data_IF_506149583292
#
_entry.id   IF_506149583292
#
_cell.length_a   1.000
_cell.length_b   1.000
_cell.length_c   1.000
_cell.angle_alpha   90.00
_cell.angle_beta   90.00
_cell.angle_gamma   90.00
#
_symmetry.space_group_name_H-M   'P 1'
#
loop_
_entity.id
_entity.type
_entity.pdbx_description
1 polymer ?
#
# COMPACT_ATOMS: atom_id res chain seq x y z
N UNK A 1 13.91 9.56 6.41
CA UNK A 1 14.76 8.53 6.04
C UNK A 1 13.86 7.38 5.58
N UNK A 2 13.86 7.18 4.36
CA UNK A 2 13.71 5.99 3.77
C UNK A 2 14.11 4.41 3.55
N UNK A 3 13.28 3.52 3.68
CA UNK A 3 13.83 2.11 3.38
C UNK A 3 13.60 1.17 2.62
N UNK A 4 14.18 0.45 1.85
CA UNK A 4 13.43 -0.39 1.00
C UNK A 4 14.44 -1.67 0.69
N UNK A 5 13.87 -2.57 0.34
CA UNK A 5 14.79 -3.65 0.44
C UNK A 5 15.74 -3.93 -1.42
N UNK A 6 14.76 -2.92 -2.10
CA UNK A 6 15.41 -2.99 -3.25
C UNK A 6 16.11 -2.05 -4.08
N UNK A 7 17.55 -1.99 -3.84
CA UNK A 7 18.30 -0.77 -4.25
C UNK A 7 17.82 0.07 -5.66
N UNK A 8 16.87 -0.64 -6.77
CA UNK A 8 16.85 0.23 -7.88
C UNK A 8 15.52 1.22 -7.29
N UNK A 9 14.36 0.45 -6.71
CA UNK A 9 13.71 1.84 -5.90
C UNK A 9 14.14 2.44 -4.83
N UNK A 10 15.22 2.37 -4.43
CA UNK A 10 15.98 3.35 -4.01
C UNK A 10 16.50 4.30 -5.02
N UNK A 11 16.98 4.03 -5.78
CA UNK A 11 17.94 4.68 -6.78
C UNK A 11 16.79 6.06 -7.26
N UNK A 12 15.24 5.37 -7.69
CA UNK A 12 14.28 5.99 -7.49
C UNK A 12 14.24 7.09 -6.94
N UNK A 13 13.78 7.04 -5.77
CA UNK A 13 13.38 7.67 -4.53
C UNK A 13 14.32 8.82 -4.10
N UNK A 14 15.36 8.70 -4.53
CA UNK A 14 16.36 9.42 -4.60
C UNK A 14 16.25 10.50 -5.55
N UNK A 15 16.28 10.24 -6.79
CA UNK A 15 15.97 11.06 -7.77
C UNK A 15 14.79 11.80 -7.92
N UNK A 16 13.71 11.37 -7.33
CA UNK A 16 12.56 12.11 -7.13
C UNK A 16 12.65 12.96 -5.91
N UNK A 17 13.22 13.09 -4.76
CA UNK A 17 13.75 13.78 -3.78
C UNK A 17 14.19 14.75 -4.15
N UNK A 18 15.00 14.60 -5.29
CA UNK A 18 16.14 15.76 -5.76
C UNK A 18 15.35 16.46 -6.84
N UNK A 19 14.44 15.90 -8.07
CA UNK A 19 13.36 16.39 -8.40
C UNK A 19 12.46 17.68 -7.40
N UNK A 20 11.39 16.61 -6.57
CA UNK A 20 10.91 17.45 -5.51
C UNK A 20 11.58 18.38 -4.64
N UNK A 21 12.92 18.80 -4.82
CA UNK A 21 13.59 19.89 -3.98
C UNK A 21 13.63 19.52 -2.71
N UNK A 22 13.70 18.07 -2.02
CA UNK A 22 13.70 17.94 -0.78
C UNK A 22 14.70 17.15 -0.25
N UNK A 23 15.56 16.87 -1.13
CA UNK A 23 16.71 15.76 -1.53
C UNK A 23 18.22 15.54 -0.25
N UNK A 24 17.96 17.17 0.02
CA UNK A 24 18.82 17.41 1.14
C UNK A 24 17.83 17.09 2.45
N UNK A 25 16.94 17.08 2.99
CA UNK A 25 16.43 16.38 3.93
C UNK A 25 15.92 15.18 3.96
N UNK A 26 15.97 14.39 2.86
CA UNK A 26 15.48 13.23 2.21
C UNK A 26 16.64 11.89 2.48
N UNK A 27 16.78 11.11 3.13
CA UNK A 27 18.20 10.11 3.28
C UNK A 27 17.23 8.61 3.06
N UNK A 28 18.15 7.87 2.35
CA UNK A 28 17.32 6.36 1.95
C UNK A 28 18.49 5.21 2.06
N UNK A 29 18.64 4.20 2.59
CA UNK A 29 18.49 3.31 3.01
C UNK A 29 18.27 1.63 2.80
N UNK A 30 18.77 0.94 2.02
CA UNK A 30 18.96 -0.42 1.46
C UNK A 30 18.79 -1.48 3.20
N UNK A 31 17.40 -2.23 3.24
CA UNK A 31 17.33 -3.00 4.77
C UNK A 31 15.86 -3.71 4.46
N UNK A 32 15.78 -3.99 5.42
CA UNK A 32 14.30 -5.67 5.83
C UNK A 32 13.82 -4.88 7.05
N UNK A 33 12.39 -4.40 6.41
CA UNK A 33 11.05 -4.22 7.31
C UNK A 33 11.58 -5.10 8.61
N UNK A 34 11.86 -6.53 8.76
CA UNK A 34 12.02 -7.41 9.84
C UNK A 34 12.82 -7.15 11.02
N UNK A 35 13.91 -6.54 10.14
CA UNK A 35 15.30 -6.81 10.75
C UNK A 35 15.73 -5.05 10.33
N UNK A 36 15.58 -3.88 11.34
CA UNK A 36 15.81 -2.29 10.61
C UNK A 36 16.80 -2.01 11.26
N UNK A 37 17.85 -1.74 10.55
CA UNK A 37 19.17 -1.11 10.68
C UNK A 37 19.43 0.06 12.00
N UNK A 38 18.40 0.30 12.36
CA UNK A 38 18.32 1.38 13.16
C UNK A 38 18.23 0.92 14.98
N UNK A 39 18.88 2.07 15.64
CA UNK A 39 18.62 1.81 17.23
C UNK A 39 17.76 2.06 17.32
N UNK A 40 17.40 1.51 19.00
CA UNK A 40 15.60 1.16 19.45
C UNK A 40 15.55 3.02 20.00
N UNK A 41 14.54 3.60 20.08
CA UNK A 41 14.11 4.62 19.93
C UNK A 41 14.45 5.74 19.38
N UNK A 42 14.82 5.66 18.21
CA UNK A 42 15.71 6.96 17.12
C UNK A 42 14.75 7.84 16.85
N UNK A 43 13.46 7.17 15.77
CA UNK A 43 12.41 8.02 15.34
C UNK A 43 11.40 8.87 16.11
N UNK A 44 10.89 9.59 16.14
CA UNK A 44 9.61 10.43 16.44
C UNK A 44 8.59 9.53 16.16
N UNK A 45 8.06 9.18 14.85
CA UNK A 45 7.06 8.48 14.33
C UNK A 45 8.33 7.56 13.14
N UNK A 46 7.26 6.06 12.53
CA UNK A 46 7.31 5.37 11.72
C UNK A 46 6.26 4.84 10.91
N UNK A 47 6.37 4.94 9.92
CA UNK A 47 5.50 4.19 8.28
C UNK A 47 5.47 3.69 7.61
N UNK A 48 4.83 2.49 7.04
CA UNK A 48 5.01 1.58 5.74
C UNK A 48 4.21 1.94 5.14
N UNK A 49 4.11 1.84 3.89
CA UNK A 49 3.09 2.09 2.75
C UNK A 49 3.52 0.80 1.96
N UNK A 50 2.21 -0.15 1.72
CA UNK A 50 1.97 -1.17 0.79
C UNK A 50 3.19 -2.09 0.80
N UNK A 51 3.99 -2.63 2.43
CA UNK A 51 5.08 -2.94 2.89
C UNK A 51 4.61 -4.18 3.83
N UNK A 52 4.34 -3.68 5.05
CA UNK A 52 3.94 -4.60 6.21
C UNK A 52 2.51 -5.03 5.85
N UNK A 53 2.50 -6.44 5.89
CA UNK A 53 1.01 -6.90 5.16
C UNK A 53 1.07 -7.50 3.80
N UNK A 54 1.89 -7.25 2.89
CA UNK A 54 2.33 -7.19 1.43
C UNK A 54 3.49 -8.20 1.17
N UNK A 55 4.28 -8.27 2.07
CA UNK A 55 5.87 -9.24 1.75
C UNK A 55 5.17 -9.88 3.13
N UNK A 56 6.24 -11.72 2.42
CA UNK A 56 6.37 -12.76 3.45
C UNK A 56 6.96 -12.15 4.86
N UNK A 57 6.51 -12.48 5.42
CA UNK A 57 6.91 -12.84 7.22
C UNK A 57 5.21 -12.33 8.01
N UNK A 58 5.48 -12.54 9.33
CA UNK A 58 4.23 -11.92 10.47
C UNK A 58 4.32 -10.24 10.26
N UNK A 59 3.15 -9.88 10.17
CA UNK A 59 2.97 -9.09 10.34
C UNK A 59 2.81 -8.15 11.43
N UNK A 60 2.96 -8.84 12.64
CA UNK A 60 3.06 -8.50 13.88
C UNK A 60 4.52 -7.98 14.67
N UNK A 61 4.68 -9.28 13.67
CA UNK A 61 6.55 -8.74 13.96
C UNK A 61 7.16 -7.66 13.45
N UNK A 62 7.16 -7.30 12.21
CA UNK A 62 7.18 -6.33 11.57
C UNK A 62 7.31 -5.14 12.23
N UNK A 63 5.53 -5.03 12.73
CA UNK A 63 5.09 -4.40 13.45
C UNK A 63 6.06 -3.72 14.90
N UNK A 64 6.52 -4.93 14.97
CA UNK A 64 7.34 -4.81 16.26
C UNK A 64 8.69 -4.30 16.21
N UNK A 65 9.37 -4.29 14.71
CA UNK A 65 10.42 -3.81 14.86
C UNK A 65 10.05 -2.45 14.15
N UNK A 66 9.28 -1.69 13.60
CA UNK A 66 8.31 -1.05 13.55
C UNK A 66 8.60 0.07 14.92
N UNK A 67 7.82 -0.21 16.02
CA UNK A 67 7.73 0.12 17.12
C UNK A 67 9.17 0.22 18.10
N UNK A 68 10.05 -0.58 17.66
CA UNK A 68 11.42 -0.78 18.35
C UNK A 68 12.11 0.79 18.16
N UNK A 69 11.77 0.85 17.19
CA UNK A 69 13.04 2.30 16.57
C UNK A 69 12.25 3.40 17.07
N UNK A 70 10.88 3.42 17.05
CA UNK A 70 10.09 4.51 17.61
C UNK A 70 9.83 5.28 18.97
N UNK A 71 10.12 6.30 19.21
CA UNK A 71 10.49 6.85 21.29
C UNK A 71 8.92 6.08 21.19
N UNK A 72 9.14 5.57 22.56
CA UNK A 72 7.55 6.29 23.63
C UNK A 72 6.77 7.21 23.17
N UNK A 73 5.67 6.80 23.30
CA UNK A 73 5.21 7.89 22.50
C UNK A 73 4.85 8.45 21.55
N UNK A 74 5.46 8.09 20.41
CA UNK A 74 5.55 8.22 19.12
C UNK A 74 4.84 7.73 17.99
N UNK A 75 4.06 7.49 16.89
CA UNK A 75 3.58 6.69 16.45
C UNK A 75 3.87 5.77 15.31
N UNK A 76 3.41 4.27 15.39
CA UNK A 76 3.58 3.86 13.78
C UNK A 76 2.19 3.64 12.97
N UNK A 77 2.38 3.61 12.12
CA UNK A 77 1.21 3.47 11.30
C UNK A 77 2.03 2.82 9.88
N UNK A 78 0.60 2.72 8.86
CA UNK A 78 1.00 1.13 7.99
C UNK A 78 -0.53 2.40 6.99
N UNK A 79 0.09 2.22 6.37
CA UNK A 79 -1.09 2.89 4.82
C UNK A 79 -0.72 1.95 4.02
N UNK A 80 -1.99 0.99 3.82
CA UNK A 80 -2.33 0.47 3.16
C UNK A 80 -3.19 0.30 1.59
N UNK A 81 -2.76 -0.19 0.37
CA UNK A 81 -4.22 -0.34 -0.46
C UNK A 81 -5.38 -1.06 -0.13
N UNK A 82 -6.86 -0.17 -0.02
CA UNK A 82 -8.06 -0.99 0.39
C UNK A 82 -8.66 -2.05 -0.24
N UNK A 83 -9.16 -0.85 -1.62
CA UNK A 83 -9.94 -1.27 -2.47
C UNK A 83 -9.81 -0.33 -3.62
N UNK A 84 -10.54 -0.84 -5.11
CA UNK A 84 -10.45 0.04 -6.08
C UNK A 84 -11.71 -0.48 -6.91
N UNK A 85 -12.00 0.95 -7.46
CA UNK A 85 -13.05 0.64 -8.87
C UNK A 85 -12.35 1.37 -10.44
N UNK A 86 -11.86 0.60 -10.75
CA UNK A 86 -10.67 1.14 -12.24
C UNK A 86 -11.71 0.93 -13.17
N UNK A 87 -12.50 0.04 -13.52
CA UNK A 87 -13.06 -0.59 -15.20
C UNK A 87 -14.60 -0.49 -14.94
N UNK A 88 -15.15 1.45 -14.90
CA UNK A 88 -16.41 2.16 -15.42
C UNK A 88 -17.16 1.07 -16.11
N UNK A 89 -18.32 0.56 -15.78
CA UNK A 89 -19.20 -0.38 -17.19
C UNK A 89 -18.85 -1.57 -17.19
N UNK A 90 -17.95 -2.16 -16.31
CA UNK A 90 -17.60 -3.78 -16.34
C UNK A 90 -17.29 -4.06 -15.42
N UNK A 91 -18.25 -4.35 -14.09
CA UNK A 91 -18.01 -4.64 -12.73
C UNK A 91 -17.94 -6.46 -12.75
N UNK A 92 -18.02 -6.85 -13.80
CA UNK A 92 -18.34 -8.27 -13.67
C UNK A 92 -16.60 -8.53 -14.30
N UNK A 93 -16.03 -7.88 -15.02
CA UNK A 93 -14.79 -8.18 -15.57
C UNK A 93 -13.63 -7.79 -14.44
N UNK A 94 -13.56 -6.70 -13.69
CA UNK A 94 -13.55 -6.20 -12.76
C UNK A 94 -13.58 -6.99 -11.60
N UNK A 95 -14.81 -7.73 -11.15
CA UNK A 95 -14.26 -8.95 -10.13
C UNK A 95 -13.75 -9.78 -10.33
N UNK A 96 -13.78 -9.68 -11.73
CA UNK A 96 -13.11 -11.79 -12.31
C UNK A 96 -11.82 -11.52 -11.76
N UNK A 97 -11.28 -10.39 -12.27
CA UNK A 97 -10.03 -9.78 -12.67
C UNK A 97 -9.38 -9.73 -11.08
N UNK A 98 -10.23 -9.02 -9.93
CA UNK A 98 -9.56 -9.02 -8.36
C UNK A 98 -9.76 -10.55 -8.31
N UNK A 99 -9.89 -11.54 -8.92
CA UNK A 99 -10.07 -12.89 -8.41
C UNK A 99 -9.09 -13.96 -8.67
N UNK A 100 -8.31 -13.68 -9.65
CA UNK A 100 -7.14 -13.84 -10.54
C UNK A 100 -6.04 -13.99 -9.05
N UNK A 101 -4.54 -14.88 -9.61
CA UNK A 101 -4.34 -14.71 -8.47
C UNK A 101 -3.10 -13.45 -7.93
N UNK A 102 -2.82 -12.83 -9.29
CA UNK A 102 -2.65 -11.32 -9.28
C UNK A 102 -3.37 -10.02 -8.79
N UNK A 103 -4.67 -10.05 -9.28
CA UNK A 103 -5.93 -9.19 -8.57
C UNK A 103 -5.83 -9.58 -6.84
N UNK A 104 -5.88 -10.79 -6.34
CA UNK A 104 -5.76 -11.04 -4.91
C UNK A 104 -4.63 -10.73 -4.23
N UNK A 105 -3.65 -10.82 -5.30
CA UNK A 105 -2.35 -10.37 -4.66
C UNK A 105 -2.66 -9.21 -3.49
N UNK A 106 -1.77 -9.09 -2.35
CA UNK A 106 -0.45 -10.27 -1.85
C UNK A 106 -1.57 -12.00 -0.89
N UNK A 107 -2.77 -11.77 -1.11
CA UNK A 107 -3.35 -12.76 -0.30
C UNK A 107 -3.56 -13.98 -1.32
N UNK A 108 -2.97 -14.95 -0.47
CA UNK A 108 -3.44 -16.67 -1.09
C UNK A 108 -4.58 -17.08 -0.77
N UNK A 109 -4.98 -18.10 -1.57
CA UNK A 109 -6.33 -19.07 -0.78
C UNK A 109 -5.53 -19.77 0.78
N UNK A 110 -4.41 -20.04 0.99
CA UNK A 110 -3.42 -20.54 2.44
C UNK A 110 -3.64 -19.42 3.11
N UNK A 111 -3.77 -18.28 3.04
CA UNK A 111 -3.49 -17.16 3.83
C UNK A 111 -4.93 -17.57 5.15
N UNK A 112 -4.35 -17.21 6.49
CA UNK A 112 -5.15 -17.08 7.45
C UNK A 112 -6.22 -15.63 7.61
N UNK A 113 -7.27 -15.29 7.83
CA UNK A 113 -8.20 -14.15 7.50
C UNK A 113 -7.72 -13.18 8.04
N UNK A 114 -6.38 -13.62 9.55
CA UNK A 114 -5.79 -12.67 10.51
C UNK A 114 -4.58 -12.13 9.89
N UNK A 115 -4.52 -12.41 8.40
CA UNK A 115 -3.32 -12.07 7.86
C UNK A 115 -4.13 -11.00 6.73
N UNK A 116 -5.04 -10.46 6.55
CA UNK A 116 -5.54 -9.57 5.42
C UNK A 116 -5.15 -8.12 6.07
N UNK A 117 -5.07 -7.40 5.06
CA UNK A 117 -4.16 -5.96 5.29
C UNK A 117 -5.13 -5.59 5.91
N UNK A 118 -6.92 -5.22 5.89
CA UNK A 118 -7.64 -4.76 6.47
C UNK A 118 -8.14 -5.45 8.12
N UNK A 119 -7.07 -6.03 8.37
CA UNK A 119 -6.83 -6.71 9.92
C UNK A 119 -5.99 -5.66 10.77
N UNK A 120 -5.31 -4.83 10.05
CA UNK A 120 -4.33 -4.34 10.53
C UNK A 120 -4.38 -3.25 12.14
N UNK A 121 -5.33 -3.35 11.98
CA UNK A 121 -6.06 -2.75 13.43
C UNK A 121 -5.42 -3.90 14.69
N UNK A 122 -5.99 -4.95 14.77
CA UNK A 122 -5.41 -6.05 15.19
C UNK A 122 -4.16 -6.66 15.05
N UNK A 123 -3.02 -5.91 14.01
CA UNK A 123 -1.68 -6.08 14.25
C UNK A 123 -0.89 -5.46 15.10
N UNK A 124 -1.52 -3.93 14.84
CA UNK A 124 -1.40 -3.24 16.01
C UNK A 124 -1.47 -3.56 17.36
N UNK A 125 -2.69 -3.74 17.70
CA UNK A 125 -2.66 -4.74 18.85
C UNK A 125 -1.83 -5.49 19.33
N UNK A 126 -1.86 -6.53 18.73
CA UNK A 126 -1.18 -7.74 18.95
C UNK A 126 0.68 -7.17 19.07
N UNK A 127 0.97 -6.12 18.62
CA UNK A 127 2.55 -5.67 18.52
C UNK A 127 2.70 -4.83 20.03
N UNK A 128 1.22 -4.30 20.60
CA UNK A 128 1.09 -3.65 21.90
C UNK A 128 1.46 -1.63 21.84
N UNK A 129 1.03 -1.73 20.51
CA UNK A 129 0.56 0.28 19.85
C UNK A 129 -0.90 0.23 20.92
N UNK A 130 -0.90 1.24 21.61
CA UNK A 130 -2.14 1.73 21.95
C UNK A 130 -2.94 3.13 21.41
N UNK A 131 -4.43 2.54 21.50
CA UNK A 131 -5.59 3.24 21.07
C UNK A 131 -5.52 2.90 19.45
N UNK A 132 -4.92 1.53 18.54
CA UNK A 132 -4.75 1.57 17.22
C UNK A 132 -6.53 1.72 16.65
N UNK A 133 -6.25 2.75 15.93
CA UNK A 133 -6.98 3.12 14.88
C UNK A 133 -7.46 3.14 13.33
N UNK A 134 -8.14 3.42 12.49
CA UNK A 134 -8.01 3.19 11.14
C UNK A 134 -9.09 4.58 10.79
N UNK A 135 -8.39 4.93 9.37
CA UNK A 135 -9.18 6.14 8.58
C UNK A 135 -8.75 5.77 6.74
N UNK A 136 -10.16 5.90 6.09
CA UNK A 136 -9.45 5.40 4.65
C UNK A 136 -9.73 6.91 4.05
N UNK A 137 -9.07 6.93 2.99
CA UNK A 137 -9.00 8.09 1.85
C UNK A 137 -9.30 7.67 0.65
N UNK A 138 -10.26 8.17 -0.17
CA UNK A 138 -10.49 8.00 -1.43
C UNK A 138 -9.91 9.05 -2.15
N UNK A 139 -9.14 8.03 -3.70
CA UNK A 139 -8.46 9.12 -4.60
C UNK A 139 -9.84 9.16 -5.69
N UNK A 140 -9.80 9.43 -6.55
CA UNK A 140 -10.76 9.56 -7.65
C UNK A 140 -10.26 10.32 -8.84
N UNK A 141 -10.44 9.88 -9.74
CA UNK A 141 -9.94 10.06 -11.41
C UNK A 141 -11.02 10.32 -12.46
N UNK A 142 -11.38 11.36 -12.88
CA UNK A 142 -12.39 11.26 -13.59
C UNK A 142 -11.98 12.33 -14.77
N UNK A 143 -12.44 11.99 -16.19
CA UNK A 143 -12.23 12.65 -17.43
C UNK A 143 -12.56 14.39 -17.44
N UNK A 144 -11.86 15.51 -17.84
CA UNK A 144 -10.61 14.67 -18.94
C UNK A 144 -9.31 13.95 -18.24
N UNK A 145 -8.64 12.87 -18.55
CA UNK A 145 -7.86 13.23 -17.54
C UNK A 145 -6.51 13.77 -18.60
N UNK A 146 -5.62 13.71 -17.51
CA UNK A 146 -4.25 14.26 -18.07
C UNK A 146 -3.69 13.00 -18.56
N UNK A 147 -2.37 13.42 -19.77
CA UNK A 147 -1.56 12.13 -20.09
C UNK A 147 -0.61 11.66 -19.48
N UNK A 148 -0.32 11.89 -18.23
CA UNK A 148 0.60 11.35 -17.04
C UNK A 148 -0.60 10.45 -16.04
N UNK A 149 -2.02 11.01 -16.46
CA UNK A 149 -2.85 10.40 -15.02
C UNK A 149 -3.20 9.09 -16.15
N UNK A 150 -3.48 9.03 -17.32
CA UNK A 150 -4.02 8.11 -18.20
C UNK A 150 -2.93 7.07 -18.24
N UNK A 151 -1.74 7.29 -18.32
CA UNK A 151 -0.08 6.71 -18.16
C UNK A 151 -0.08 6.08 -16.87
N UNK A 152 -0.33 7.03 -15.99
CA UNK A 152 -0.21 6.05 -13.84
C UNK A 152 -1.16 5.05 -14.21
N UNK A 153 -2.29 5.33 -14.63
CA UNK A 153 -3.72 4.52 -14.51
C UNK A 153 -3.15 3.30 -15.18
N UNK A 154 -2.85 3.57 -16.28
CA UNK A 154 -2.32 2.49 -17.51
C UNK A 154 -1.49 1.40 -16.49
N UNK A 155 -0.27 1.80 -15.95
CA UNK A 155 0.72 1.01 -15.32
C UNK A 155 0.27 0.54 -13.96
N UNK A 156 -0.68 1.20 -13.60
CA UNK A 156 -1.46 0.67 -12.38
C UNK A 156 -2.42 -0.60 -12.52
N UNK A 157 -3.60 -0.48 -13.69
CA UNK A 157 -3.97 -1.60 -13.72
C UNK A 157 -2.85 -2.71 -13.73
N UNK A 158 -2.20 -2.74 -15.02
CA UNK A 158 -1.32 -3.75 -15.36
C UNK A 158 -0.47 -4.54 -14.48
N UNK A 159 -0.07 -3.57 -13.14
CA UNK A 159 0.31 -4.07 -11.63
C UNK A 159 -0.45 -4.36 -10.95
N UNK A 160 -1.57 -4.23 -11.09
CA UNK A 160 -3.23 -4.78 -10.26
C UNK A 160 -3.22 -6.08 -10.87
N UNK A 161 -3.41 -6.56 -12.23
CA UNK A 161 -3.68 -7.57 -13.07
C UNK A 161 -2.68 -8.67 -13.36
N UNK A 162 -1.52 -7.79 -13.78
CA UNK A 162 -0.62 -8.46 -15.10
C UNK A 162 -1.52 -8.80 -16.40
N UNK A 163 -0.86 -9.92 -16.81
CA UNK A 163 -1.59 -10.76 -17.70
C UNK A 163 -2.13 -11.68 -17.10
N UNK A 164 -3.45 -11.56 -16.74
CA UNK A 164 -4.86 -12.70 -16.88
C UNK A 164 -5.05 -13.52 -16.95
N UNK A 165 -4.29 -13.77 -18.35
CA UNK A 165 -5.30 -14.58 -19.39
C UNK A 165 -5.42 -16.06 -19.57
N UNK A 166 -4.32 -16.34 -18.25
CA UNK A 166 -4.36 -17.84 -18.02
C UNK A 166 -5.67 -18.56 -16.90
N UNK A 167 -6.07 -17.03 -16.66
CA UNK A 167 -7.38 -17.48 -15.36
C UNK A 167 -8.77 -16.97 -15.69
N UNK A 168 -8.49 -16.19 -16.66
CA UNK A 168 -10.19 -16.04 -17.10
C UNK A 168 -10.51 -16.62 -18.73
N UNK A 169 -11.88 -16.74 -18.54
CA UNK A 169 -11.92 -16.84 -20.15
C UNK A 169 -11.59 -15.98 -21.17
N UNK A 170 -11.57 -16.62 -22.03
CA UNK A 170 -11.33 -16.17 -23.48
C UNK A 170 -11.54 -14.87 -24.25
N UNK A 171 -12.62 -14.70 -23.81
CA UNK A 171 -13.65 -13.70 -24.19
C UNK A 171 -13.13 -12.45 -23.03
N UNK A 172 -13.10 -12.82 -21.74
CA UNK A 172 -12.78 -11.65 -20.88
C UNK A 172 -11.28 -11.70 -20.96
N UNK A 173 -10.51 -12.21 -21.40
CA UNK A 173 -8.99 -11.63 -21.43
C UNK A 173 -8.62 -10.80 -22.85
N UNK A 174 -9.92 -11.42 -24.11
CA UNK A 174 -10.00 -10.37 -25.15
C UNK A 174 -10.55 -8.83 -24.53
N UNK A 175 -11.48 -8.61 -23.90
CA UNK A 175 -11.90 -7.87 -23.66
C UNK A 175 -11.12 -6.94 -22.77
N UNK A 176 -10.46 -7.56 -21.22
CA UNK A 176 -9.57 -6.71 -20.87
C UNK A 176 -8.09 -5.91 -21.48
N UNK A 177 -8.14 -7.17 -22.48
CA UNK A 177 -7.03 -6.20 -23.17
C UNK A 177 -7.33 -5.11 -24.26
N UNK A 178 -8.67 -5.35 -24.45
CA UNK A 178 -9.05 -4.30 -25.94
C UNK A 178 -9.14 -2.79 -24.89
N UNK A 179 -9.49 -3.09 -23.83
CA UNK A 179 -10.38 -1.57 -22.67
C UNK A 179 -8.79 -1.04 -22.38
N UNK A 180 -8.02 -1.72 -22.01
CA UNK A 180 -6.76 -1.48 -21.24
C UNK A 180 -5.59 -1.01 -21.99
N UNK A 181 -5.39 -1.59 -23.70
CA UNK A 181 -4.44 -1.10 -24.38
C UNK A 181 -4.69 0.70 -24.79
N UNK A 182 -3.65 1.09 -24.27
CA UNK A 182 -3.54 2.43 -24.81
C UNK A 182 -3.64 2.98 -26.35
N UNK A 183 -2.84 1.83 -27.03
CA UNK A 183 -3.24 1.97 -28.61
C UNK A 183 -4.60 1.86 -29.18
N UNK A 184 -5.86 0.92 -28.49
CA UNK A 184 -6.71 0.79 -28.78
C UNK A 184 -7.58 2.09 -28.71
N UNK A 185 -8.71 1.74 -29.99
CA UNK A 185 -10.01 2.73 -29.57
C UNK A 185 -11.00 2.77 -28.75
N UNK A 186 -10.95 1.65 -28.11
CA UNK A 186 -11.60 1.33 -27.00
C UNK A 186 -11.19 1.14 -25.73
N UNK A 187 -10.16 2.33 -25.38
CA UNK A 187 -8.80 2.52 -24.42
C UNK A 187 -9.62 3.16 -23.35
N UNK A 188 -10.32 2.53 -22.27
CA UNK A 188 -11.31 3.17 -20.79
C UNK A 188 -10.89 3.97 -20.31
N UNK A 189 -9.35 4.56 -20.55
CA UNK A 189 -9.09 5.82 -19.98
C UNK A 189 -9.06 7.03 -20.66
N UNK A 190 -9.74 6.84 -22.21
CA UNK A 190 -10.05 7.70 -23.10
C UNK A 190 -10.92 8.03 -23.62
N UNK A 191 -12.37 7.36 -22.50
CA UNK A 191 -13.33 7.47 -22.55
C UNK A 191 -14.02 8.68 -21.95
N UNK A 192 -14.80 9.93 -22.64
CA UNK A 192 -14.92 11.15 -22.14
C UNK A 192 -16.11 11.14 -20.88
N UNK A 193 -16.45 9.80 -20.12
CA UNK A 193 -17.10 9.74 -19.36
C UNK A 193 -16.50 8.92 -18.22
N UNK A 194 -14.94 8.95 -17.84
CA UNK A 194 -14.13 7.65 -17.62
C UNK A 194 -14.41 8.62 -16.12
N UNK A 195 -14.58 7.53 -15.11
CA UNK A 195 -14.63 8.07 -13.38
C UNK A 195 -14.06 6.50 -12.83
N UNK A 196 -13.01 6.51 -12.19
CA UNK A 196 -12.63 5.64 -11.14
C UNK A 196 -12.29 6.29 -9.98
N UNK A 197 -11.96 4.99 -9.12
CA UNK A 197 -11.12 4.95 -7.78
C UNK A 197 -10.88 4.39 -6.88
N UNK A 198 -9.67 4.35 -6.39
CA UNK A 198 -9.01 3.53 -5.44
C UNK A 198 -9.00 4.06 -3.92
N UNK A 199 -8.86 3.74 -3.00
CA UNK A 199 -8.67 3.45 -1.50
C UNK A 199 -7.41 3.12 -0.21
N UNK A 200 -6.61 4.09 -0.20
CA UNK A 200 -5.95 3.54 0.85
C UNK A 200 -6.99 3.97 2.13
N UNK A 201 -6.09 2.65 3.07
CA UNK A 201 -6.75 2.85 4.43
C UNK A 201 -4.88 3.11 5.21
N UNK A 202 -5.25 4.43 6.50
CA UNK A 202 -4.28 4.37 7.17
C UNK A 202 -4.13 3.63 8.73
N UNK A 203 -3.58 2.96 9.03
CA UNK A 203 -3.83 2.78 10.43
C UNK A 203 -3.04 2.80 11.23
N UNK A 204 -2.60 3.22 12.40
CA UNK A 204 -2.14 3.55 13.44
C UNK A 204 -2.14 3.40 14.52
N UNK A 205 -1.18 3.77 15.31
CA UNK A 205 -1.13 3.90 16.82
C UNK A 205 0.18 4.61 17.67
N UNK A 206 -0.50 4.20 18.99
CA UNK A 206 1.01 5.31 19.18
C UNK A 206 1.65 4.11 20.59
N UNK A 207 2.61 4.18 20.20
CA UNK A 207 3.87 3.55 21.07
C UNK A 207 4.00 3.48 22.82
N UNK A 208 3.88 2.91 23.55
CA UNK A 208 3.33 2.86 25.06
C UNK A 208 4.69 3.51 25.62
N UNK A 209 3.87 4.87 26.27
CA UNK A 209 4.99 5.24 27.21
C UNK A 209 5.72 4.18 27.96
N UNK A 210 7.22 4.61 28.42
CA UNK A 210 7.58 3.80 29.52
C UNK A 210 6.88 3.98 30.75
N UNK A 211 6.68 3.11 32.16
CA UNK A 211 6.15 2.95 33.24
C UNK A 211 6.30 4.49 33.54
N UNK A 212 4.86 5.18 33.53
CA UNK A 212 4.36 6.34 34.42
C UNK A 212 4.80 5.38 36.12
N UNK A 213 5.63 6.33 36.60
CA UNK A 213 5.71 5.75 38.20
C UNK A 213 4.65 5.99 38.85
N UNK A 214 4.54 4.60 39.43
CA UNK A 214 3.54 4.65 40.65
C UNK A 214 3.36 5.37 41.74
N UNK A 215 3.14 7.09 41.61
CA UNK A 215 3.32 7.65 42.84
C UNK A 215 2.91 8.95 42.15
N UNK A 216 1.29 9.20 42.84
CA UNK A 216 1.30 10.61 42.81
C UNK A 216 -0.39 10.64 42.19
N UNK A 217 -1.21 10.28 43.04
CA UNK A 217 -2.40 10.49 42.58
C UNK A 217 -2.87 10.94 44.20
N UNK A 218 -2.66 12.39 44.88
CA UNK A 218 -3.34 12.79 45.65
C UNK A 218 -4.60 13.59 44.97
#
# INVERSE_FOLDING_TARGET
>A
MGLDASGSLLAEAVESARRGGVGDRASFRQGDVGALPFEADTFDWAWSVDCVGFIPGDPVEMVGELIRVVRPGGTVALLLWSSQQLLPGYPFLEARLNGTTAGAAPATAEWPPQRHPLRSVGWLSGAGLQMPTARTFVVDLHAPLAEDQKAALASLMEMRWGDPESELSEEDGRLYRRITDRASPDSIVDTEDYFGFFTYTLFWGIVRGGRIPKGELK
#
